data_IF_552102052795
#
_entry.id   IF_552102052795
#
_cell.length_a   1.000
_cell.length_b   1.000
_cell.length_c   1.000
_cell.angle_alpha   90.00
_cell.angle_beta   90.00
_cell.angle_gamma   90.00
#
_symmetry.space_group_name_H-M   'P 1'
#
loop_
_entity.id
_entity.type
_entity.pdbx_description
1 polymer ?
#
# COMPACT_ATOMS: atom_id res chain seq x y z
N UNK A 1 -63.71 -18.97 11.96
CA UNK A 1 -62.15 -19.52 11.83
C UNK A 1 -61.80 -20.68 11.32
N UNK A 2 -60.69 -20.69 10.52
CA UNK A 2 -59.33 -21.55 10.22
C UNK A 2 -58.36 -20.57 8.98
N UNK A 3 -57.52 -20.00 9.60
CA UNK A 3 -56.50 -19.44 9.21
C UNK A 3 -56.29 -19.83 7.74
N UNK A 4 -56.90 -19.51 6.63
CA UNK A 4 -54.72 -19.13 5.30
C UNK A 4 -53.93 -18.41 5.53
N UNK A 5 -52.86 -19.43 5.86
CA UNK A 5 -51.69 -18.84 6.09
C UNK A 5 -50.82 -20.11 5.92
N UNK A 6 -50.61 -20.67 4.63
CA UNK A 6 -49.46 -20.88 3.63
C UNK A 6 -48.91 -19.63 2.50
N UNK A 7 -48.00 -19.33 3.23
CA UNK A 7 -46.67 -18.18 2.06
C UNK A 7 -45.63 -17.69 3.18
N UNK A 8 -45.00 -18.19 3.71
CA UNK A 8 -43.69 -17.76 3.39
C UNK A 8 -42.76 -18.31 4.06
N UNK A 9 -41.42 -18.93 3.60
CA UNK A 9 -40.05 -18.79 3.60
C UNK A 9 -39.19 -19.74 2.80
N UNK A 10 -39.04 -18.71 1.26
CA UNK A 10 -37.80 -19.32 0.87
C UNK A 10 -36.57 -18.90 2.20
N UNK A 11 -35.71 -19.43 2.56
CA UNK A 11 -34.11 -19.08 2.64
C UNK A 11 -33.28 -18.71 2.31
N UNK A 12 -33.41 -17.73 1.63
CA UNK A 12 -32.39 -17.04 1.21
C UNK A 12 -31.33 -17.46 1.69
N UNK A 13 -30.20 -18.81 1.35
CA UNK A 13 -28.82 -19.41 1.90
C UNK A 13 -27.89 -18.35 0.91
N UNK A 14 -27.80 -17.00 1.30
CA UNK A 14 -26.71 -16.43 0.99
C UNK A 14 -25.37 -17.00 1.34
N UNK A 15 -24.46 -17.36 0.39
CA UNK A 15 -22.84 -18.28 0.24
C UNK A 15 -22.47 -17.15 0.72
N UNK A 16 -22.22 -16.95 1.86
CA UNK A 16 -20.72 -16.11 2.38
C UNK A 16 -19.60 -17.14 1.75
N UNK A 17 -19.29 -16.18 0.35
CA UNK A 17 -17.93 -16.80 -0.56
C UNK A 17 -16.99 -16.27 0.93
N UNK A 18 -15.78 -16.80 1.63
CA UNK A 18 -14.90 -16.54 2.14
C UNK A 18 -14.29 -15.75 0.95
N UNK A 19 -14.04 -14.20 0.79
CA UNK A 19 -13.16 -13.42 0.12
C UNK A 19 -11.87 -14.02 0.09
N UNK A 20 -11.51 -14.39 -1.05
CA UNK A 20 -10.04 -15.06 -1.01
C UNK A 20 -8.73 -13.29 -0.73
N UNK A 21 -8.29 -13.01 0.05
CA UNK A 21 -7.22 -12.19 0.08
C UNK A 21 -6.92 -12.15 -1.11
N UNK A 22 -7.88 -10.75 -1.93
CA UNK A 22 -7.19 -10.23 -2.97
C UNK A 22 -5.45 -10.46 -2.84
N UNK A 23 -4.58 -11.33 -3.70
CA UNK A 23 -3.10 -10.91 -3.77
C UNK A 23 -2.94 -9.02 -4.27
N UNK A 24 -3.67 -8.31 -3.46
CA UNK A 24 -2.32 -7.01 -3.53
C UNK A 24 -1.67 -7.38 -3.07
N UNK A 25 -0.34 -6.86 -3.83
CA UNK A 25 0.87 -6.50 -3.28
C UNK A 25 1.36 -5.24 -1.73
N UNK A 26 0.72 -6.53 -0.68
CA UNK A 26 0.54 -5.74 0.53
C UNK A 26 2.44 -4.48 1.17
N UNK A 27 2.75 -5.27 0.09
CA UNK A 27 4.42 -4.31 0.38
C UNK A 27 3.72 -3.23 0.27
N UNK A 28 3.40 -2.68 -1.14
CA UNK A 28 2.97 -1.80 -1.75
C UNK A 28 2.42 -0.74 -1.20
N UNK A 29 1.37 -1.17 -0.55
CA UNK A 29 0.06 -0.46 -0.31
C UNK A 29 0.83 -0.24 1.47
N UNK A 30 1.11 -0.80 1.82
CA UNK A 30 1.86 -0.75 3.13
C UNK A 30 2.75 0.23 3.00
N UNK A 31 3.79 0.71 2.01
CA UNK A 31 4.46 1.45 1.52
C UNK A 31 3.69 2.82 1.59
N UNK A 32 3.11 2.31 0.76
CA UNK A 32 2.27 4.03 0.70
C UNK A 32 1.57 4.72 1.64
N UNK A 33 0.71 3.50 3.10
CA UNK A 33 0.46 4.45 4.27
C UNK A 33 1.33 4.91 4.84
N UNK A 34 2.46 4.22 5.14
CA UNK A 34 3.92 4.82 5.83
C UNK A 34 3.94 6.05 5.40
N UNK A 35 4.00 6.07 3.66
CA UNK A 35 4.99 7.04 3.52
C UNK A 35 3.61 8.42 3.33
N UNK A 36 2.09 8.42 3.55
CA UNK A 36 1.04 9.26 4.34
C UNK A 36 1.45 9.88 5.76
N UNK A 37 2.02 9.17 6.53
CA UNK A 37 2.11 9.34 7.95
C UNK A 37 2.73 11.00 7.66
N UNK A 38 2.23 11.91 8.41
CA UNK A 38 3.03 13.36 8.27
C UNK A 38 4.13 13.43 8.81
N UNK A 39 3.93 12.85 10.22
CA UNK A 39 5.37 12.64 11.41
C UNK A 39 6.09 11.75 10.69
N UNK A 40 6.21 11.60 9.17
CA UNK A 40 7.75 10.79 8.70
C UNK A 40 7.33 9.05 8.59
N UNK A 41 7.77 8.27 7.36
CA UNK A 41 7.79 6.88 7.03
C UNK A 41 8.02 6.25 8.26
N UNK A 42 8.60 5.80 8.90
CA UNK A 42 8.93 5.04 10.17
C UNK A 42 8.68 5.76 11.44
N UNK A 43 8.26 7.04 11.42
CA UNK A 43 7.08 7.26 13.44
C UNK A 43 6.87 5.79 13.88
N UNK A 44 6.23 5.17 13.08
CA UNK A 44 5.44 4.35 13.98
C UNK A 44 6.52 2.77 13.47
N UNK A 45 6.91 2.03 14.47
CA UNK A 45 7.13 1.03 14.35
C UNK A 45 6.94 -0.11 13.26
N UNK A 46 5.38 -0.85 13.24
CA UNK A 46 5.19 -1.28 12.19
C UNK A 46 5.30 -0.62 10.45
N UNK A 47 5.66 0.50 10.73
CA UNK A 47 6.79 1.18 9.06
C UNK A 47 8.04 0.84 9.06
N UNK A 48 8.72 0.28 9.50
CA UNK A 48 10.28 0.43 9.65
C UNK A 48 10.69 -1.52 8.48
N UNK A 49 9.82 -2.11 8.95
CA UNK A 49 9.92 -3.04 8.03
C UNK A 49 9.81 -2.66 6.44
N UNK A 50 8.43 -2.48 6.28
CA UNK A 50 7.76 -2.15 4.44
C UNK A 50 8.95 -1.42 4.11
N UNK A 51 9.31 0.03 4.69
CA UNK A 51 10.55 0.71 4.28
C UNK A 51 11.62 0.39 4.23
N UNK A 52 12.55 -0.05 4.91
CA UNK A 52 13.81 -1.27 4.81
C UNK A 52 13.34 -1.96 3.59
N UNK A 53 12.50 -2.95 3.32
CA UNK A 53 12.38 -3.57 2.17
C UNK A 53 12.25 -2.89 0.80
N UNK A 54 11.23 -1.36 0.91
CA UNK A 54 11.25 -0.52 -0.22
C UNK A 54 12.55 -0.02 -0.24
N UNK A 55 13.45 0.37 0.86
CA UNK A 55 14.58 0.63 0.51
C UNK A 55 15.84 -0.51 -0.21
N UNK A 56 16.01 -1.13 0.07
CA UNK A 56 16.39 -2.87 -0.48
C UNK A 56 15.95 -2.96 -1.94
N UNK A 57 14.92 -2.55 -2.04
CA UNK A 57 14.09 -3.12 -3.44
C UNK A 57 15.03 -1.84 -4.31
N UNK A 58 14.91 -0.54 -3.70
CA UNK A 58 15.13 0.39 -4.64
C UNK A 58 16.64 0.80 -4.98
N UNK A 59 17.64 -0.07 -3.65
CA UNK A 59 19.18 0.31 -4.07
C UNK A 59 19.74 -0.99 -5.04
N UNK A 60 18.90 -2.22 -5.27
CA UNK A 60 19.28 -2.53 -6.23
C UNK A 60 18.83 -2.45 -7.29
N UNK A 61 18.13 -1.57 -7.63
CA UNK A 61 17.86 -0.94 -9.10
C UNK A 61 16.10 -1.40 -9.40
N UNK A 62 15.43 -2.01 -8.06
CA UNK A 62 14.24 -2.64 -8.84
C UNK A 62 13.35 -1.34 -8.69
N UNK A 63 12.57 -1.51 -9.41
CA UNK A 63 10.79 -0.47 -9.51
C UNK A 63 10.43 -0.35 -7.65
N UNK A 64 9.31 0.68 -7.73
CA UNK A 64 8.73 0.96 -6.49
C UNK A 64 7.88 -0.30 -6.17
N UNK A 65 7.59 -0.60 -5.57
CA UNK A 65 6.29 -1.70 -5.33
C UNK A 65 4.99 -1.11 -5.83
N UNK A 66 3.95 -1.75 -6.89
CA UNK A 66 2.56 -1.54 -6.99
C UNK A 66 2.22 -2.14 -5.73
N UNK A 67 0.59 -0.89 -5.63
CA UNK A 67 -0.36 -1.03 -4.87
C UNK A 67 -1.34 -1.42 -5.65
N UNK A 68 -2.61 -2.31 -5.53
CA UNK A 68 -3.56 -2.80 -6.02
C UNK A 68 -5.06 -1.98 -6.27
N UNK A 69 -4.76 -1.23 -4.37
CA UNK A 69 -5.76 -0.27 -4.10
C UNK A 69 -6.05 1.02 -4.55
N UNK A 70 -5.21 1.39 -5.65
CA UNK A 70 -5.48 2.93 -6.38
C UNK A 70 -4.11 3.50 -7.04
N UNK A 71 -3.46 2.39 -6.73
CA UNK A 71 -1.91 3.42 -7.93
C UNK A 71 -1.85 2.88 -9.38
N UNK A 72 -2.20 4.03 -10.38
CA UNK A 72 -2.12 3.55 -11.61
C UNK A 72 -0.57 3.57 -12.35
N UNK A 73 0.27 4.56 -11.72
CA UNK A 73 1.87 4.69 -12.24
C UNK A 73 2.30 5.04 -11.06
N UNK A 74 4.03 4.78 -10.73
CA UNK A 74 5.03 5.25 -10.02
C UNK A 74 6.73 5.67 -10.48
N UNK A 75 6.85 7.19 -10.49
CA UNK A 75 8.15 7.20 -10.63
C UNK A 75 8.69 7.26 -9.69
N UNK A 76 10.31 6.90 -9.69
CA UNK A 76 10.83 7.32 -8.70
C UNK A 76 12.15 8.41 -8.98
N UNK A 77 12.50 9.55 -8.78
CA UNK A 77 12.86 10.66 -8.97
C UNK A 77 14.33 10.97 -8.33
N UNK A 78 15.91 11.72 -8.63
CA UNK A 78 16.97 12.04 -7.49
C UNK A 78 17.39 10.76 -7.21
N UNK A 79 17.33 9.09 -7.63
CA UNK A 79 17.57 8.18 -7.21
C UNK A 79 18.96 7.74 -6.63
N UNK A 80 19.85 8.95 -6.90
CA UNK A 80 21.29 9.06 -5.90
C UNK A 80 21.45 9.73 -4.87
N UNK A 81 20.22 10.97 -4.66
CA UNK A 81 20.46 11.51 -3.87
C UNK A 81 19.63 10.71 -2.27
N UNK A 82 20.05 11.43 -1.41
CA UNK A 82 19.85 10.99 0.05
C UNK A 82 18.56 11.65 0.49
N UNK A 83 18.91 13.16 0.21
CA UNK A 83 17.76 14.05 0.87
C UNK A 83 17.01 14.76 -0.23
N UNK A 84 16.89 14.48 -1.31
CA UNK A 84 16.31 14.84 -2.53
C UNK A 84 15.15 13.66 -3.18
N UNK A 85 15.27 12.53 -3.04
CA UNK A 85 14.59 11.52 -3.84
C UNK A 85 13.57 11.37 -2.94
N UNK A 86 12.60 11.50 -4.34
CA UNK A 86 11.05 11.17 -3.91
C UNK A 86 10.48 10.74 -5.34
N UNK A 87 9.09 9.81 -4.74
CA UNK A 87 8.36 9.03 -5.06
C UNK A 87 7.44 9.76 -5.37
N UNK A 88 7.03 10.15 -7.31
CA UNK A 88 5.63 10.12 -7.59
C UNK A 88 4.72 9.09 -8.22
N UNK A 89 3.39 9.29 -7.53
CA UNK A 89 2.85 8.15 -7.78
C UNK A 89 1.30 8.82 -8.47
N UNK A 90 1.08 8.47 -9.20
CA UNK A 90 -0.37 8.59 -10.17
C UNK A 90 -1.21 7.90 -9.65
N UNK A 91 -2.44 8.05 -9.06
CA UNK A 91 -3.54 6.89 -8.85
C UNK A 91 -4.65 7.39 -9.71
N UNK A 92 -5.22 6.06 -9.97
CA UNK A 92 -6.47 5.62 -10.74
C UNK A 92 -7.56 6.23 -11.29
N UNK A 93 -7.93 7.52 -10.34
CA UNK A 93 -8.37 9.37 -10.47
C UNK A 93 -7.65 10.28 -11.14
N UNK A 94 -6.40 9.85 -11.69
CA UNK A 94 -5.51 10.85 -12.69
C UNK A 94 -4.96 11.91 -11.32
N UNK A 95 -4.93 11.63 -10.25
CA UNK A 95 -4.92 12.36 -9.36
C UNK A 95 -3.10 12.17 -9.30
N UNK A 96 -2.01 13.12 -8.97
CA UNK A 96 -0.35 12.63 -8.19
C UNK A 96 -0.59 13.31 -7.40
N UNK A 97 0.39 12.16 -6.61
CA UNK A 97 0.63 12.70 -5.27
C UNK A 97 2.82 12.94 -5.36
N UNK A 98 3.34 13.16 -4.19
CA UNK A 98 4.89 13.27 -4.47
C UNK A 98 4.65 12.78 -2.86
N UNK A 99 5.60 11.80 -2.52
CA UNK A 99 5.88 11.30 -1.05
C UNK A 99 7.69 11.70 -1.09
N UNK A 100 8.17 11.84 -0.08
CA UNK A 100 9.46 12.04 0.21
C UNK A 100 10.06 10.59 0.04
N UNK A 101 11.15 10.53 0.07
CA UNK A 101 12.03 9.16 0.31
C UNK A 101 13.45 9.31 0.88
N UNK A 102 13.33 10.42 1.63
CA UNK A 102 14.66 11.30 1.91
C UNK A 102 15.24 10.20 3.37
N UNK A 103 16.66 9.48 3.32
CA UNK A 103 16.98 9.14 4.35
C UNK A 103 16.84 7.91 4.63
N UNK A 104 15.92 6.90 4.33
CA UNK A 104 15.25 5.69 4.14
C UNK A 104 16.32 4.97 3.77
N UNK A 105 17.45 4.95 3.47
CA UNK A 105 18.15 4.11 3.32
C UNK A 105 19.22 3.95 4.77
N UNK A 106 18.53 4.58 5.97
CA UNK A 106 19.33 4.67 7.02
C UNK A 106 18.63 3.51 7.70
N UNK A 107 17.48 3.01 7.25
CA UNK A 107 16.98 1.70 7.74
C UNK A 107 17.57 0.29 7.79
N UNK A 108 18.83 0.07 6.51
CA UNK A 108 19.15 -1.11 7.11
C UNK A 108 20.70 -0.94 8.21
N UNK A 109 20.23 -0.12 8.71
CA UNK A 109 21.19 -0.91 9.77
C UNK A 109 22.73 0.27 9.67
N UNK A 110 22.93 1.34 8.68
CA UNK A 110 23.87 2.50 8.19
C UNK A 110 25.56 1.79 8.71
N UNK A 111 25.82 1.03 7.55
CA UNK A 111 27.50 1.71 7.05
C UNK A 111 27.18 2.93 6.03
N UNK A 112 28.09 4.13 6.54
CA UNK A 112 28.82 5.27 6.03
C UNK A 112 29.36 4.41 4.72
#
# INVERSE_FOLDING_TARGET
MQRAIFGMAMLALATALPSAPAAANDLGCQVLLCLSNPGGATQYAQCVSPMTKLWQRLATGGAFPGCSGGVARTKVYDRDSTTRRRVVITFNDGRSQTFSLAGIERLDGGRR
#
